data_IF_227313170129
#
_entry.id   IF_227313170129
#
_cell.length_a   1.000
_cell.length_b   1.000
_cell.length_c   1.000
_cell.angle_alpha   90.00
_cell.angle_beta   90.00
_cell.angle_gamma   90.00
#
_symmetry.space_group_name_H-M   'P 1'
#
loop_
_entity.id
_entity.type
_entity.pdbx_description
1 polymer ?
#
# COMPACT_ATOMS: atom_id res chain seq x y z
N UNK A 1 29.42 6.14 7.93
CA UNK A 1 28.58 5.37 8.18
C UNK A 1 27.83 4.64 7.68
N UNK A 2 28.30 3.23 6.66
CA UNK A 2 28.38 2.89 5.72
C UNK A 2 26.50 1.90 6.27
N UNK A 3 25.65 2.72 5.69
CA UNK A 3 24.58 1.34 5.85
C UNK A 3 24.62 0.37 4.56
N UNK A 4 25.09 -0.66 5.26
CA UNK A 4 25.01 -2.07 4.03
C UNK A 4 23.91 -2.15 3.86
N UNK A 5 23.56 -1.57 2.89
CA UNK A 5 21.82 -2.35 2.08
C UNK A 5 22.00 -3.76 2.15
N UNK A 6 21.11 -4.24 3.10
CA UNK A 6 21.08 -5.55 3.23
C UNK A 6 19.56 -5.81 2.36
N UNK A 7 20.09 -6.70 1.11
CA UNK A 7 18.33 -6.93 -0.03
C UNK A 7 17.55 -8.28 1.13
N UNK A 8 16.62 -7.90 1.50
CA UNK A 8 16.08 -8.67 2.51
C UNK A 8 14.75 -9.19 1.34
N UNK A 9 14.05 -9.91 1.34
CA UNK A 9 13.19 -10.59 0.56
C UNK A 9 12.02 -10.15 1.01
N UNK A 10 11.21 -9.79 0.13
CA UNK A 10 9.89 -9.12 0.92
C UNK A 10 9.04 -10.65 0.98
N UNK A 11 8.16 -10.24 2.03
CA UNK A 11 6.91 -11.22 2.87
C UNK A 11 5.56 -11.09 1.83
N UNK A 12 5.21 -12.31 1.31
CA UNK A 12 4.02 -12.51 1.44
C UNK A 12 2.98 -13.29 2.29
N UNK A 13 2.73 -12.42 3.39
CA UNK A 13 1.84 -13.05 4.17
C UNK A 13 0.45 -13.22 3.22
N UNK A 14 -0.94 -14.26 3.56
CA UNK A 14 -2.03 -13.57 3.19
C UNK A 14 -2.44 -12.71 4.05
N UNK A 15 -3.24 -12.15 3.21
CA UNK A 15 -4.52 -11.17 3.96
C UNK A 15 -5.49 -11.34 4.26
N UNK A 16 -6.00 -11.18 5.62
CA UNK A 16 -7.48 -12.03 5.76
C UNK A 16 -8.65 -11.15 4.94
N UNK A 17 -9.53 -11.64 4.42
CA UNK A 17 -10.54 -11.60 3.66
C UNK A 17 -11.13 -9.99 4.52
N UNK A 18 -11.10 -9.93 5.38
CA UNK A 18 -11.59 -8.64 6.20
C UNK A 18 -10.98 -7.22 5.60
N UNK A 19 -9.77 -7.86 5.83
CA UNK A 19 -8.37 -6.39 5.34
C UNK A 19 -8.74 -6.83 4.01
N UNK A 20 -8.78 -7.20 3.12
CA UNK A 20 -9.21 -7.32 1.72
C UNK A 20 -10.40 -6.36 1.44
N UNK A 21 -11.16 -6.49 2.01
CA UNK A 21 -12.60 -6.05 1.71
C UNK A 21 -12.37 -4.20 2.33
N UNK A 22 -11.88 -3.90 3.44
CA UNK A 22 -11.43 -2.78 4.09
C UNK A 22 -10.51 -1.82 3.13
N UNK A 23 -9.48 -2.84 2.40
CA UNK A 23 -8.58 -2.18 1.62
C UNK A 23 -9.16 -1.45 0.28
N UNK A 24 -9.79 -2.73 -0.27
CA UNK A 24 -10.76 -2.49 -1.59
C UNK A 24 -11.69 -0.87 -1.32
N UNK A 25 -12.63 -1.35 0.26
CA UNK A 25 -13.31 -0.42 0.16
C UNK A 25 -12.68 0.75 0.56
N UNK A 26 -11.80 1.10 0.76
CA UNK A 26 -10.89 2.30 0.87
C UNK A 26 -10.12 2.46 -0.37
N UNK A 27 -9.70 1.80 -0.96
CA UNK A 27 -9.33 2.53 -2.21
C UNK A 27 -10.51 3.70 -2.91
N UNK A 28 -11.94 2.48 -3.31
CA UNK A 28 -12.79 3.18 -3.66
C UNK A 28 -13.02 4.33 -3.56
N UNK A 29 -12.96 4.68 -2.03
CA UNK A 29 -13.50 5.85 -0.99
C UNK A 29 -12.36 6.94 -1.41
N UNK A 30 -10.98 6.67 -1.69
CA UNK A 30 -9.97 7.64 -1.85
C UNK A 30 -10.49 8.21 -3.16
N UNK A 31 -10.75 7.33 -4.35
CA UNK A 31 -10.77 7.47 -5.42
C UNK A 31 -12.12 8.66 -5.60
N UNK A 32 -12.93 8.15 -5.10
CA UNK A 32 -14.18 8.97 -4.97
C UNK A 32 -14.09 10.48 -4.97
N UNK A 33 -12.71 10.57 -3.38
CA UNK A 33 -12.60 12.12 -2.65
C UNK A 33 -11.91 12.39 -3.37
N UNK A 34 -10.64 11.82 -4.25
CA UNK A 34 -9.44 12.47 -4.35
C UNK A 34 -8.60 12.96 -3.10
N UNK A 35 -8.66 11.95 -1.84
CA UNK A 35 -8.24 11.89 -0.43
C UNK A 35 -7.01 10.75 -0.26
N UNK A 36 -6.81 10.97 0.89
CA UNK A 36 -6.30 9.88 1.73
C UNK A 36 -7.04 9.49 2.73
N UNK A 37 -6.61 8.14 3.21
CA UNK A 37 -7.10 7.43 3.95
C UNK A 37 -6.38 6.32 5.09
N UNK A 38 -6.01 5.48 6.45
CA UNK A 38 -5.67 5.03 6.95
C UNK A 38 -6.58 3.70 7.33
N UNK A 39 -6.27 2.50 7.48
CA UNK A 39 -6.72 1.90 8.61
C UNK A 39 -5.62 0.96 9.42
N UNK A 40 -6.04 0.35 10.01
CA UNK A 40 -5.04 -0.51 11.29
C UNK A 40 -5.72 -1.69 11.16
N UNK A 41 -5.07 -3.11 10.86
CA UNK A 41 -5.69 -4.02 11.10
C UNK A 41 -5.29 -4.69 12.58
N UNK A 42 -6.08 -4.48 13.65
CA UNK A 42 -5.88 -4.86 14.77
C UNK A 42 -5.17 -6.91 15.21
N UNK A 43 -5.71 -6.85 14.31
CA UNK A 43 -5.15 -9.10 14.17
C UNK A 43 -3.56 -8.37 14.62
N UNK A 44 -3.15 -8.15 13.32
CA UNK A 44 -1.21 -8.31 12.83
C UNK A 44 -0.74 -7.02 13.29
N UNK A 45 -1.24 -6.11 13.42
CA UNK A 45 -1.08 -4.60 14.19
C UNK A 45 -0.81 -4.53 12.52
N UNK A 46 -0.97 -4.57 11.76
CA UNK A 46 -0.22 -4.03 10.54
C UNK A 46 -1.40 -2.74 9.65
N UNK A 47 -0.37 -1.90 9.91
CA UNK A 47 -1.23 -0.36 9.19
C UNK A 47 -0.99 0.05 7.60
N UNK A 48 -2.13 -0.17 7.16
CA UNK A 48 -2.28 0.35 5.68
C UNK A 48 -2.45 2.30 5.50
N UNK A 49 -2.22 2.65 4.40
CA UNK A 49 -2.24 3.76 4.18
C UNK A 49 -2.91 3.73 2.48
N UNK A 50 -4.14 4.44 1.88
CA UNK A 50 -4.36 4.49 0.73
C UNK A 50 -4.47 6.52 0.35
N UNK A 51 -3.85 6.59 -0.55
CA UNK A 51 -4.25 7.95 -1.64
C UNK A 51 -4.82 7.80 -3.12
N UNK A 52 -5.49 8.81 -2.87
CA UNK A 52 -5.73 8.69 -4.80
C UNK A 52 -5.56 10.47 -4.61
N UNK A 53 -5.05 10.52 -6.05
CA UNK A 53 -5.01 12.21 -6.55
C UNK A 53 -5.05 12.09 -8.13
N UNK A 54 -6.44 12.88 -8.29
CA UNK A 54 -6.75 12.70 -9.38
C UNK A 54 -6.32 13.82 -10.32
N UNK A 55 -5.57 14.89 -9.77
CA UNK A 55 -4.50 15.82 -10.52
C UNK A 55 -3.79 15.54 -11.18
N UNK A 56 -2.54 14.45 -10.30
CA UNK A 56 -1.38 13.90 -10.77
C UNK A 56 -1.82 12.54 -11.46
N UNK A 57 -2.50 12.94 -12.62
CA UNK A 57 -3.06 12.02 -13.92
C UNK A 57 -3.32 10.84 -13.37
N UNK A 58 -4.23 11.21 -12.32
CA UNK A 58 -4.92 9.99 -11.36
C UNK A 58 -3.95 8.88 -10.94
N UNK A 59 -2.86 9.16 -9.74
CA UNK A 59 -1.95 8.34 -9.06
C UNK A 59 -3.01 7.19 -7.94
N UNK A 60 -2.40 6.19 -7.93
CA UNK A 60 -2.92 5.50 -6.51
C UNK A 60 -1.87 4.83 -6.18
N UNK A 61 -1.30 5.60 -4.81
CA UNK A 61 -0.74 4.96 -3.84
C UNK A 61 -1.31 4.21 -2.59
N UNK A 62 -0.91 3.07 -2.35
CA UNK A 62 -1.03 2.12 -1.27
C UNK A 62 0.60 2.13 -0.36
N UNK A 63 0.02 2.30 0.33
CA UNK A 63 1.35 1.85 1.67
C UNK A 63 1.32 1.22 2.93
N UNK A 64 1.85 0.24 3.20
CA UNK A 64 1.98 -0.98 3.99
C UNK A 64 2.99 -0.61 5.06
N UNK A 65 2.82 -0.37 6.50
CA UNK A 65 3.73 -0.56 7.62
C UNK A 65 3.71 -1.52 8.63
N UNK A 66 4.44 -2.57 8.63
CA UNK A 66 4.85 -3.90 9.20
C UNK A 66 6.01 -3.74 10.13
N UNK A 67 5.49 -4.38 11.88
CA UNK A 67 6.49 -4.20 12.49
C UNK A 67 7.53 -5.58 12.53
N UNK A 68 7.20 -6.09 11.30
CA UNK A 68 8.35 -7.42 10.95
C UNK A 68 9.05 -6.72 10.30
N UNK A 69 10.64 -7.82 10.39
CA UNK A 69 11.66 -7.30 9.37
C UNK A 69 11.48 -7.19 8.02
N UNK A 70 10.48 -7.60 7.46
CA UNK A 70 9.77 -7.59 6.23
C UNK A 70 8.63 -6.50 5.89
N UNK A 71 8.22 -5.94 4.70
CA UNK A 71 6.88 -5.54 4.59
C UNK A 71 6.52 -6.72 4.12
N UNK A 72 5.62 -6.11 4.19
CA UNK A 72 4.10 -7.26 3.83
C UNK A 72 3.63 -6.91 2.56
N UNK A 73 4.10 -7.35 1.27
CA UNK A 73 4.12 -6.68 -0.19
C UNK A 73 2.76 -7.38 -0.35
N UNK A 74 1.86 -8.73 -0.02
CA UNK A 74 0.88 -9.16 -0.52
C UNK A 74 -0.29 -8.20 -0.50
N UNK A 75 -0.29 -7.24 -0.54
CA UNK A 75 -1.31 -5.66 -1.15
C UNK A 75 -1.03 -6.16 -2.15
N UNK A 76 0.32 -6.39 -3.13
CA UNK A 76 0.65 -6.23 -4.43
C UNK A 76 -0.39 -7.86 -5.36
N UNK A 77 -0.52 -8.80 -4.53
CA UNK A 77 -1.38 -10.29 -5.02
C UNK A 77 -2.57 -9.80 -5.30
N UNK A 78 -2.71 -8.98 -4.47
CA UNK A 78 -4.30 -8.05 -4.47
C UNK A 78 -4.74 -7.22 -5.45
N UNK A 79 -3.73 -6.32 -5.38
CA UNK A 79 -4.01 -5.23 -6.65
C UNK A 79 -3.35 -5.16 -7.94
N UNK A 80 -2.85 -6.17 -7.97
CA UNK A 80 -1.46 -5.85 -9.41
C UNK A 80 -3.07 -6.53 -10.12
N UNK A 81 -3.52 -7.36 -10.18
CA UNK A 81 -5.03 -7.87 -11.14
C UNK A 81 -6.13 -7.13 -11.43
N UNK A 82 -6.09 -5.81 -10.42
CA UNK A 82 -6.76 -4.88 -10.60
C UNK A 82 -6.55 -3.90 -11.73
N UNK A 83 -5.45 -3.14 -11.02
CA UNK A 83 -4.69 -2.19 -11.72
C UNK A 83 -3.58 -2.51 -12.78
N UNK A 84 -2.70 -3.86 -12.73
CA UNK A 84 -2.00 -3.93 -13.32
C UNK A 84 -0.56 -3.67 -12.15
N UNK A 85 0.72 -4.13 -12.90
CA UNK A 85 1.71 -3.78 -12.21
C UNK A 85 1.72 -2.57 -11.45
N UNK A 86 2.55 -1.88 -10.55
CA UNK A 86 2.34 -0.65 -9.95
C UNK A 86 3.83 -0.25 -10.71
N UNK A 87 3.52 1.36 -11.00
CA UNK A 87 4.88 1.95 -11.79
C UNK A 87 5.66 2.41 -11.13
N UNK A 88 5.64 2.31 -9.72
CA UNK A 88 6.24 2.82 -8.86
C UNK A 88 6.23 1.45 -7.62
N UNK A 89 7.76 1.15 -6.67
CA UNK A 89 7.81 0.70 -5.46
C UNK A 89 8.70 1.28 -4.59
N UNK A 90 8.62 1.33 -3.37
CA UNK A 90 9.25 1.45 -2.72
C UNK A 90 9.32 0.74 -1.19
N UNK A 91 10.93 0.71 -0.73
CA UNK A 91 10.84 0.53 1.11
C UNK A 91 12.17 0.68 2.04
N UNK A 92 11.76 1.11 2.35
CA UNK A 92 12.46 1.71 3.64
C UNK A 92 12.08 1.52 5.16
N UNK A 93 12.98 1.41 6.48
CA UNK A 93 12.52 1.65 7.72
C UNK A 93 11.57 3.12 7.80
N UNK A 94 10.79 2.59 8.56
CA UNK A 94 9.36 3.85 9.19
C UNK A 94 10.43 4.37 9.48
N UNK A 95 10.48 6.06 9.25
CA UNK A 95 10.65 7.24 9.47
C UNK A 95 10.50 7.62 11.47
N UNK A 96 9.54 6.79 11.99
CA UNK A 96 9.03 6.90 13.32
C UNK A 96 9.10 5.90 14.31
N UNK A 97 9.80 4.96 13.30
CA UNK A 97 10.00 3.34 14.10
C UNK A 97 10.68 2.96 13.24
N UNK A 98 12.47 2.66 13.16
CA UNK A 98 12.64 1.90 12.72
C UNK A 98 13.25 0.73 12.75
N UNK A 99 12.18 0.06 13.72
CA UNK A 99 12.07 -1.56 13.67
C UNK A 99 10.76 -1.50 12.87
N UNK A 100 10.11 -1.26 12.17
CA UNK A 100 8.87 -1.01 11.24
C UNK A 100 9.58 -0.98 10.14
N UNK A 101 8.86 -1.44 9.03
CA UNK A 101 9.38 -1.35 7.44
C UNK A 101 7.98 -0.95 7.04
N UNK A 102 8.35 0.37 5.88
CA UNK A 102 7.48 0.84 4.97
C UNK A 102 7.72 0.51 3.60
N UNK A 103 6.50 0.00 3.23
CA UNK A 103 6.12 -0.36 1.75
C UNK A 103 5.20 0.47 1.00
N UNK A 104 5.45 0.63 0.27
CA UNK A 104 5.07 1.56 -0.95
C UNK A 104 4.85 1.66 -2.30
N UNK A 105 3.48 1.20 -3.26
CA UNK A 105 3.18 0.92 -4.17
C UNK A 105 2.16 2.14 -4.67
N UNK A 106 3.01 2.37 -6.34
CA UNK A 106 2.00 3.51 -6.79
C UNK A 106 2.03 3.30 -7.93
N UNK A 107 0.19 3.21 -8.59
CA UNK A 107 -0.31 3.30 -10.21
C UNK A 107 -0.45 4.40 -10.16
N UNK A 108 0.32 4.98 -11.47
CA UNK A 108 -0.26 6.14 -12.08
C UNK A 108 -1.20 5.78 -13.38
N UNK A 109 -1.73 6.74 -13.63
CA UNK A 109 -2.89 6.48 -14.97
C UNK A 109 -3.76 6.10 -14.75
N UNK A 110 -4.48 5.49 -13.36
CA UNK A 110 -5.41 5.07 -12.70
C UNK A 110 -6.63 5.99 -13.28
N UNK A 111 -7.58 5.50 -14.06
CA UNK A 111 -8.06 6.06 -14.90
C UNK A 111 -9.50 5.87 -13.67
N UNK A 112 -10.45 6.73 -13.35
CA UNK A 112 -12.06 6.23 -12.83
C UNK A 112 -12.92 6.55 -13.93
N UNK A 113 -13.49 5.69 -14.34
CA UNK A 113 -15.04 5.61 -15.73
C UNK A 113 -15.69 5.79 -14.17
N UNK A 114 -16.32 7.68 -15.05
CA UNK A 114 -17.37 8.28 -14.53
C UNK A 114 -18.79 8.00 -14.23
N UNK A 115 -18.94 6.24 -14.46
CA UNK A 115 -20.23 5.47 -14.84
C UNK A 115 -19.91 4.54 -13.85
N UNK A 116 -20.88 4.65 -12.12
CA UNK A 116 -21.19 3.78 -11.52
C UNK A 116 -22.37 4.71 -11.03
#
# INVERSE_FOLDING_TARGET
MNLDLMTVPAKFVPISRSVEKTLLKTIRKAMDKSKQYNFVDESTNISYCVSFNMYQKGALAVSVVDFDLLPNASVLNLLEPIFGEPTKQFSNPWVRDNRAIFYLAVWERVMVAKRF
#
